data_IF_114469373669
#
_entry.id   IF_114469373669
#
_cell.length_a   1.000
_cell.length_b   1.000
_cell.length_c   1.000
_cell.angle_alpha   90.00
_cell.angle_beta   90.00
_cell.angle_gamma   90.00
#
_symmetry.space_group_name_H-M   'P 1'
#
loop_
_entity.id
_entity.type
_entity.pdbx_description
1 polymer ?
#
# COMPACT_ATOMS: atom_id res chain seq x y z
N UNK A 1 11.43 1.58 -20.22
CA UNK A 1 10.37 0.92 -20.32
C UNK A 1 9.87 0.47 -18.98
N UNK A 2 10.63 -0.05 -17.87
CA UNK A 2 10.54 -0.44 -16.54
C UNK A 2 10.30 0.43 -15.69
N UNK A 3 11.55 1.69 -15.52
CA UNK A 3 11.51 2.63 -15.06
C UNK A 3 10.36 3.42 -14.59
N UNK A 4 9.68 3.80 -16.13
CA UNK A 4 8.54 4.96 -16.20
C UNK A 4 6.94 4.34 -16.09
N UNK A 5 7.10 2.78 -15.84
CA UNK A 5 5.65 1.58 -15.60
C UNK A 5 6.21 1.97 -14.00
N UNK A 6 6.77 1.91 -13.19
CA UNK A 6 7.16 1.83 -11.85
C UNK A 6 6.91 3.15 -11.15
N UNK A 7 7.61 4.11 -11.61
CA UNK A 7 7.04 5.92 -11.50
C UNK A 7 5.58 5.93 -11.48
N UNK A 8 4.68 5.66 -12.52
CA UNK A 8 3.10 5.38 -12.65
C UNK A 8 2.78 4.22 -11.64
N UNK A 9 2.94 3.29 -11.39
CA UNK A 9 2.46 2.44 -10.11
C UNK A 9 2.53 3.12 -8.80
N UNK A 10 3.66 4.13 -8.61
CA UNK A 10 3.75 4.49 -6.95
C UNK A 10 2.90 5.56 -7.11
N UNK A 11 2.81 6.45 -8.37
CA UNK A 11 2.76 7.70 -8.22
C UNK A 11 0.82 7.26 -7.89
N UNK A 12 0.67 6.45 -8.86
CA UNK A 12 -1.05 5.48 -8.83
C UNK A 12 -1.23 5.51 -6.82
N UNK A 13 -0.37 3.99 -6.47
CA UNK A 13 -0.92 3.97 -5.08
C UNK A 13 -0.84 5.69 -4.22
N UNK A 14 0.37 5.98 -4.56
CA UNK A 14 0.05 7.56 -3.51
C UNK A 14 -0.57 8.61 -3.50
N UNK A 15 -1.48 8.37 -4.58
CA UNK A 15 -2.94 9.22 -4.95
C UNK A 15 -3.82 8.59 -4.38
N UNK A 16 -3.71 7.18 -4.60
CA UNK A 16 -4.81 6.15 -3.98
C UNK A 16 -5.06 6.14 -2.21
N UNK A 17 -3.73 6.57 -1.51
CA UNK A 17 -3.64 6.93 -0.26
C UNK A 17 -3.90 7.85 0.31
N UNK A 18 -3.70 9.24 -0.65
CA UNK A 18 -3.67 10.63 -0.21
C UNK A 18 -5.32 10.68 -0.29
N UNK A 19 -6.33 10.10 -1.66
CA UNK A 19 -7.40 10.23 -1.24
C UNK A 19 -8.27 9.74 -0.55
N UNK A 20 -7.90 8.52 0.28
CA UNK A 20 -8.52 7.54 1.12
C UNK A 20 -8.06 7.55 2.60
N UNK A 21 -7.21 8.98 3.08
CA UNK A 21 -7.26 9.62 4.44
C UNK A 21 -8.36 10.48 4.82
N UNK A 22 -8.56 10.55 5.90
CA UNK A 22 -9.73 10.95 6.63
C UNK A 22 -9.01 12.54 6.54
N UNK A 23 -9.37 13.55 6.03
CA UNK A 23 -8.99 15.21 6.04
C UNK A 23 -9.51 15.76 7.57
N UNK A 24 -10.22 14.81 7.91
CA UNK A 24 -11.23 15.79 9.46
C UNK A 24 -10.70 14.34 10.60
N UNK A 25 -10.04 13.82 10.66
CA UNK A 25 -9.15 13.06 11.71
C UNK A 25 -9.54 13.78 12.39
N UNK A 26 -9.96 14.22 13.27
CA UNK A 26 -10.05 14.87 15.25
C UNK A 26 -10.21 14.16 16.05
N UNK A 27 -9.50 12.55 16.10
CA UNK A 27 -9.49 11.71 16.99
C UNK A 27 -8.26 10.23 16.63
N UNK A 28 -7.75 10.24 17.76
CA UNK A 28 -6.08 9.37 17.78
C UNK A 28 -6.81 8.18 17.16
N UNK A 29 -7.70 7.45 16.85
CA UNK A 29 -7.94 6.79 16.21
C UNK A 29 -7.83 6.75 14.67
N UNK A 30 -8.55 7.97 14.07
CA UNK A 30 -8.45 8.40 12.67
C UNK A 30 -7.19 8.80 12.71
N UNK A 31 -6.35 9.50 13.39
CA UNK A 31 -5.26 9.84 12.81
C UNK A 31 -4.10 8.92 12.78
N UNK A 32 -4.23 7.45 13.92
CA UNK A 32 -3.60 6.41 13.09
C UNK A 32 -3.95 5.82 12.35
N UNK A 33 -5.16 5.93 11.72
CA UNK A 33 -5.79 5.55 10.19
C UNK A 33 -4.64 6.14 9.06
N UNK A 34 -4.55 7.33 9.30
CA UNK A 34 -4.18 8.17 8.27
C UNK A 34 -2.47 7.71 8.49
N UNK A 35 -2.18 7.93 9.61
CA UNK A 35 -0.78 7.29 9.43
C UNK A 35 -0.53 5.97 8.87
N UNK A 36 -1.23 5.09 9.71
CA UNK A 36 -1.26 3.60 9.27
C UNK A 36 -0.70 3.29 7.33
N UNK A 37 -2.16 4.20 6.75
CA UNK A 37 -1.82 4.25 5.19
C UNK A 37 -0.49 5.11 4.63
N UNK A 38 -0.05 6.34 5.94
CA UNK A 38 1.14 6.85 5.30
C UNK A 38 2.53 5.87 5.28
N UNK A 39 2.52 4.87 6.41
CA UNK A 39 3.55 3.85 6.39
C UNK A 39 3.50 2.84 5.01
N UNK A 40 2.28 3.25 5.25
CA UNK A 40 2.54 1.68 3.85
C UNK A 40 2.87 2.51 2.79
N UNK A 41 2.30 3.04 2.16
CA UNK A 41 2.62 4.41 1.31
C UNK A 41 4.60 3.96 1.16
N UNK A 42 5.13 4.75 2.39
CA UNK A 42 6.62 5.44 2.39
C UNK A 42 7.18 4.14 2.08
N UNK A 43 6.92 2.27 2.36
CA UNK A 43 7.11 1.18 3.03
C UNK A 43 7.03 0.38 1.65
N UNK A 44 6.38 1.27 0.76
CA UNK A 44 5.61 0.87 -0.80
C UNK A 44 6.77 1.10 -2.19
N UNK A 45 6.95 2.64 -1.35
CA UNK A 45 8.05 3.53 -2.67
C UNK A 45 9.44 2.78 -2.31
N UNK A 46 9.30 2.74 -1.27
CA UNK A 46 10.95 2.07 -0.89
C UNK A 46 11.77 0.55 -1.24
N UNK A 47 10.50 -0.10 -1.55
CA UNK A 47 10.21 -1.52 -2.04
C UNK A 47 10.24 -1.62 -3.45
N UNK A 48 9.55 -1.08 -4.14
CA UNK A 48 8.77 -0.99 -5.44
C UNK A 48 9.50 -1.47 -6.50
N UNK A 49 11.39 -1.23 -6.59
CA UNK A 49 11.85 -2.07 -7.08
C UNK A 49 12.28 -3.53 -7.13
N UNK A 50 11.64 -4.11 -5.68
CA UNK A 50 11.54 -5.38 -5.42
C UNK A 50 10.30 -6.11 -5.76
N UNK A 51 9.29 -4.92 -5.92
CA UNK A 51 8.08 -5.48 -6.45
C UNK A 51 7.97 -5.66 -8.28
N UNK A 52 8.14 -5.10 -8.64
CA UNK A 52 8.27 -5.06 -10.02
C UNK A 52 9.49 -5.47 -10.76
N UNK A 53 10.43 -6.13 -9.82
CA UNK A 53 11.61 -6.84 -10.78
C UNK A 53 10.98 -8.27 -11.32
N UNK A 54 9.65 -9.28 -10.80
CA UNK A 54 9.21 -9.99 -11.04
C UNK A 54 8.87 -10.61 -12.80
N UNK A 55 9.21 -11.66 -13.33
CA UNK A 55 9.26 -12.20 -14.63
C UNK A 55 8.20 -11.96 -15.43
N UNK A 56 8.14 -11.57 -16.71
CA UNK A 56 7.48 -11.10 -17.24
C UNK A 56 6.54 -12.34 -18.05
N UNK A 57 6.91 -13.72 -17.78
CA UNK A 57 6.44 -14.79 -18.41
C UNK A 57 5.27 -15.49 -17.13
N UNK A 58 5.03 -14.72 -16.37
CA UNK A 58 4.20 -15.42 -15.54
C UNK A 58 2.28 -14.96 -16.01
N UNK A 59 1.00 -16.24 -15.73
CA UNK A 59 0.21 -15.63 -15.88
C UNK A 59 -0.41 -14.59 -15.43
N UNK A 60 -1.07 -13.34 -15.77
CA UNK A 60 -1.26 -12.08 -15.08
C UNK A 60 -2.12 -12.33 -13.96
N UNK A 61 -2.99 -13.17 -13.82
CA UNK A 61 -3.24 -13.49 -12.14
C UNK A 61 -2.37 -14.44 -10.98
N UNK A 62 -1.67 -14.93 -11.48
CA UNK A 62 -0.36 -15.66 -10.81
C UNK A 62 0.73 -14.19 -10.28
N UNK A 63 0.26 -13.33 -11.52
CA UNK A 63 1.74 -12.46 -11.02
C UNK A 63 0.87 -11.36 -9.86
N UNK A 64 -0.49 -11.22 -10.07
CA UNK A 64 -1.25 -10.20 -9.21
C UNK A 64 -1.46 -10.42 -8.33
N UNK A 65 -1.57 -12.00 -7.60
CA UNK A 65 -1.41 -12.65 -6.36
C UNK A 65 -0.03 -12.62 -5.46
N UNK A 66 0.52 -12.92 -6.61
CA UNK A 66 2.36 -13.00 -5.84
C UNK A 66 2.49 -11.48 -5.48
N UNK A 67 2.40 -10.21 -6.28
CA UNK A 67 2.22 -8.58 -5.78
C UNK A 67 1.73 -8.54 -3.88
N UNK A 68 0.59 -9.10 -4.00
CA UNK A 68 -0.43 -8.85 -3.34
C UNK A 68 0.25 -9.52 -1.62
N UNK A 69 0.64 -10.64 -2.01
CA UNK A 69 1.03 -11.41 -1.09
C UNK A 69 2.37 -10.79 -0.18
N UNK A 70 3.17 -10.69 -1.16
CA UNK A 70 4.37 -10.03 -1.02
C UNK A 70 4.22 -8.57 -0.11
N UNK A 71 3.05 -7.64 -0.64
CA UNK A 71 2.69 -6.71 -0.22
C UNK A 71 2.16 -6.73 1.31
N UNK A 72 1.33 -7.15 1.58
CA UNK A 72 0.68 -7.98 2.95
C UNK A 72 1.86 -8.41 3.70
N UNK A 73 2.55 -9.55 3.32
CA UNK A 73 3.96 -9.90 3.95
C UNK A 73 4.72 -8.49 5.01
N UNK A 74 4.59 -7.76 3.60
CA UNK A 74 5.50 -6.70 4.64
C UNK A 74 4.90 -5.63 5.19
N UNK A 75 3.91 -5.53 5.10
CA UNK A 75 2.63 -4.71 6.05
C UNK A 75 2.75 -5.59 7.47
N UNK A 76 2.32 -6.73 7.54
CA UNK A 76 2.35 -7.28 8.89
C UNK A 76 3.69 -7.62 9.21
N UNK A 77 4.81 -7.48 8.80
CA UNK A 77 6.25 -7.26 9.72
C UNK A 77 6.48 -6.19 10.15
N UNK A 78 5.40 -4.94 9.93
CA UNK A 78 5.94 -3.35 10.56
C UNK A 78 5.36 -3.60 12.09
N UNK A 79 6.36 -3.05 12.95
CA UNK A 79 5.59 -3.31 14.20
C UNK A 79 5.81 -2.09 15.00
N UNK A 80 4.90 -1.13 14.65
CA UNK A 80 4.81 0.22 15.00
C UNK A 80 5.08 -0.03 16.24
N UNK A 81 6.26 0.33 17.15
CA UNK A 81 6.23 0.80 18.28
C UNK A 81 5.80 2.04 18.79
N UNK A 82 4.90 1.84 20.48
CA UNK A 82 4.98 3.19 21.38
C UNK A 82 5.46 3.73 21.30
N UNK A 83 5.06 4.98 20.29
CA UNK A 83 5.83 6.47 20.36
C UNK A 83 4.97 6.60 21.86
N UNK A 84 6.14 7.27 23.16
CA UNK A 84 5.64 7.66 24.12
C UNK A 84 3.46 8.38 24.02
N UNK A 85 3.93 9.13 23.23
CA UNK A 85 2.26 9.72 22.84
C UNK A 85 1.28 8.70 22.11
N UNK A 86 1.17 7.75 21.95
CA UNK A 86 0.45 7.13 21.14
C UNK A 86 -0.54 6.63 21.87
N UNK A 87 -1.88 6.94 21.76
CA UNK A 87 -3.10 6.11 23.13
C UNK A 87 -3.05 4.46 22.27
N UNK A 88 -3.99 3.90 23.05
CA UNK A 88 -4.17 2.49 21.89
C UNK A 88 -5.22 2.95 21.17
N UNK A 89 -6.17 3.47 20.96
CA UNK A 89 -6.96 4.05 19.93
C UNK A 89 -6.20 4.58 18.70
N UNK A 90 -4.85 5.39 18.82
CA UNK A 90 -3.95 5.73 17.83
C UNK A 90 -3.54 4.36 17.07
N UNK A 91 -3.09 3.53 18.27
CA UNK A 91 -2.44 2.56 17.50
C UNK A 91 -3.34 1.32 16.46
N UNK A 92 -4.42 0.94 17.21
CA UNK A 92 -5.63 0.39 16.84
C UNK A 92 -6.07 1.01 15.30
N UNK A 93 -6.04 2.63 15.44
CA UNK A 93 -5.66 3.25 14.17
C UNK A 93 -4.75 2.63 12.97
N UNK A 94 -3.79 2.95 13.59
CA UNK A 94 -2.46 2.33 12.55
C UNK A 94 -2.49 0.92 11.73
N UNK A 95 -3.44 -0.06 12.48
CA UNK A 95 -3.36 -1.13 12.61
C UNK A 95 -4.50 -1.13 11.31
N UNK A 96 -5.65 -0.57 11.73
CA UNK A 96 -6.85 -0.23 10.60
C UNK A 96 -6.07 0.35 9.38
N UNK A 97 -5.04 1.35 9.33
CA UNK A 97 -4.75 1.61 7.95
C UNK A 97 -3.65 1.17 7.55
N UNK A 98 -3.38 -0.21 7.87
CA UNK A 98 -2.58 -1.08 6.98
C UNK A 98 -3.63 -2.06 6.45
N UNK A 99 -4.45 -2.76 7.23
CA UNK A 99 -6.00 -3.56 6.56
C UNK A 99 -6.18 -2.69 5.32
N UNK A 100 -6.86 -1.48 5.16
CA UNK A 100 -7.15 -0.65 4.29
C UNK A 100 -6.53 -0.61 3.52
N UNK A 101 -4.88 -0.15 3.24
CA UNK A 101 -3.69 -0.34 2.48
C UNK A 101 -3.76 -1.94 1.75
N UNK A 102 -3.53 -2.18 2.46
CA UNK A 102 -3.94 -3.62 1.82
C UNK A 102 -4.91 -4.37 0.16
N UNK A 103 -6.39 -3.23 0.83
CA UNK A 103 -7.41 -3.56 -0.10
C UNK A 103 -6.94 -1.92 -1.47
N UNK A 104 -6.29 -1.11 -1.33
CA UNK A 104 -6.12 -0.10 -1.88
C UNK A 104 -4.92 -0.55 -2.96
N UNK A 105 -3.93 -1.55 -2.64
CA UNK A 105 -3.42 -2.17 -3.17
C UNK A 105 -3.61 -2.81 -4.30
N UNK A 106 -4.66 -3.48 -3.42
CA UNK A 106 -5.33 -4.64 -3.93
C UNK A 106 -5.93 -4.26 -5.49
N UNK A 107 -6.33 -3.09 -5.51
CA UNK A 107 -7.14 -2.41 -6.46
C UNK A 107 -6.26 -1.83 -7.63
N UNK A 108 -5.09 -1.12 -6.93
CA UNK A 108 -4.16 -0.64 -7.94
C UNK A 108 -3.63 -1.70 -8.75
N UNK A 109 -3.02 -2.75 -8.26
CA UNK A 109 -2.72 -3.67 -8.75
C UNK A 109 -3.38 -4.75 -10.24
N UNK A 110 -4.55 -4.95 -9.65
CA UNK A 110 -5.77 -4.99 -10.84
C UNK A 110 -6.30 -4.08 -11.56
N UNK A 111 -6.53 -2.78 -11.51
CA UNK A 111 -6.23 -1.96 -12.53
C UNK A 111 -4.93 -1.74 -13.25
N UNK A 112 -3.57 -1.89 -12.48
CA UNK A 112 -2.61 -1.99 -13.48
C UNK A 112 -2.79 -3.33 -14.47
N UNK A 113 -3.24 -4.13 -14.11
CA UNK A 113 -2.89 -5.62 -14.81
C UNK A 113 -3.94 -5.83 -16.28
N UNK A 114 -4.80 -5.28 -15.71
CA UNK A 114 -6.19 -5.41 -16.70
C UNK A 114 -5.87 -4.37 -17.72
N UNK A 115 -5.47 -3.32 -17.51
CA UNK A 115 -5.39 -2.23 -18.46
C UNK A 115 -4.39 -2.51 -19.34
N UNK A 116 -3.47 -3.75 -19.10
CA UNK A 116 -2.32 -4.15 -20.08
C UNK A 116 -2.99 -5.08 -21.19
N UNK A 117 -3.93 -5.49 -21.14
CA UNK A 117 -4.51 -6.79 -21.94
C UNK A 117 -5.82 -5.97 -23.11
N UNK A 118 -5.25 -5.06 -22.85
CA UNK A 118 -6.39 -3.82 -23.89
C UNK A 118 -5.79 -3.15 -24.97
N UNK A 119 -4.00 -3.55 -25.07
CA UNK A 119 -3.57 -3.02 -25.90
C UNK A 119 -2.86 -3.30 -27.17
#
# INVERSE_FOLDING_TARGET
MKQKRIKKTVRKFSDLIERNKDRRAYSDYKEGINEGLEIAKDTFEDNVEKFLSTSTDEDPQTKIRSLQDRFNLIIDTIVVKEKPNYSQDHLDGIYEGFEKSKKIFENCIQEYYHSDSES
#
